data_IF_954767419329
#
_entry.id   IF_954767419329
#
_cell.length_a   1.000
_cell.length_b   1.000
_cell.length_c   1.000
_cell.angle_alpha   90.00
_cell.angle_beta   90.00
_cell.angle_gamma   90.00
#
_symmetry.space_group_name_H-M   'P 1'
#
loop_
_entity.id
_entity.type
_entity.pdbx_description
1 polymer ?
#
# COMPACT_ATOMS: atom_id res chain seq x y z
N UNK A 1 1.35 -1.32 23.39
CA UNK A 1 0.62 -2.53 23.66
C UNK A 1 0.99 -3.33 22.66
N UNK A 2 2.56 -4.11 22.60
CA UNK A 2 3.00 -4.88 22.06
C UNK A 2 3.73 -6.09 22.79
N UNK A 3 2.95 -6.37 23.71
CA UNK A 3 2.81 -7.39 24.04
C UNK A 3 1.91 -8.93 24.29
N UNK A 4 1.54 -9.12 23.67
CA UNK A 4 0.34 -9.70 22.90
C UNK A 4 0.57 -10.51 21.65
N UNK A 5 1.07 -10.30 20.73
CA UNK A 5 0.87 -10.81 19.83
C UNK A 5 2.39 -11.53 19.08
N UNK A 6 3.22 -11.35 20.20
CA UNK A 6 4.46 -12.05 19.96
C UNK A 6 4.26 -14.00 21.08
N UNK A 7 2.93 -14.33 21.36
CA UNK A 7 2.57 -15.09 22.13
C UNK A 7 2.04 -16.68 21.07
N UNK A 8 1.78 -16.02 20.37
CA UNK A 8 1.15 -17.35 19.23
C UNK A 8 1.87 -16.85 18.19
N UNK A 9 2.56 -17.78 17.37
CA UNK A 9 3.34 -17.37 16.68
C UNK A 9 2.92 -16.84 15.17
N UNK A 10 3.22 -15.84 14.72
CA UNK A 10 2.99 -15.08 13.36
C UNK A 10 2.65 -16.38 12.52
N UNK A 11 1.37 -16.24 11.92
CA UNK A 11 0.75 -16.92 10.73
C UNK A 11 1.85 -16.94 9.80
N UNK A 12 2.25 -18.34 9.26
CA UNK A 12 2.94 -18.60 8.00
C UNK A 12 2.78 -17.78 6.84
N UNK A 13 2.63 -16.50 6.73
CA UNK A 13 2.22 -15.92 5.63
C UNK A 13 2.85 -17.12 4.79
N UNK A 14 1.97 -17.65 3.98
CA UNK A 14 2.33 -18.62 2.26
C UNK A 14 2.74 -17.52 1.34
N UNK A 15 3.59 -17.96 0.62
CA UNK A 15 4.15 -17.04 -0.67
C UNK A 15 2.80 -15.96 -0.59
N UNK A 16 2.83 -14.98 -0.61
CA UNK A 16 1.69 -14.04 -1.00
C UNK A 16 2.04 -13.72 -2.26
N UNK A 17 1.24 -13.73 -3.00
CA UNK A 17 1.22 -13.82 -4.38
C UNK A 17 1.16 -12.20 -4.75
N UNK A 18 1.57 -11.51 -5.80
CA UNK A 18 1.86 -10.29 -6.18
C UNK A 18 0.06 -9.30 -5.79
N UNK A 19 0.24 -8.09 -5.34
CA UNK A 19 -1.32 -7.73 -5.61
C UNK A 19 -1.72 -6.93 -6.93
N UNK A 20 -2.73 -7.98 -6.76
CA UNK A 20 -3.60 -8.11 -8.16
C UNK A 20 -3.46 -6.24 -8.45
N UNK A 21 -3.82 -6.02 -10.23
CA UNK A 21 -4.65 -4.97 -10.76
C UNK A 21 -5.44 -4.56 -10.68
N UNK A 22 -5.69 -3.56 -9.61
CA UNK A 22 -6.86 -2.77 -9.84
C UNK A 22 -7.06 -1.56 -11.03
N UNK A 23 -8.24 -1.99 -11.85
CA UNK A 23 -8.55 -0.70 -12.44
C UNK A 23 -9.13 0.34 -11.82
N UNK A 24 -8.61 1.58 -12.32
CA UNK A 24 -8.65 3.30 -11.75
C UNK A 24 -10.18 3.28 -11.51
N UNK A 25 -11.17 3.16 -12.25
CA UNK A 25 -12.71 2.95 -11.80
C UNK A 25 -13.13 2.62 -10.86
N UNK A 26 -12.17 1.63 -9.71
CA UNK A 26 -12.25 1.14 -8.54
C UNK A 26 -11.76 2.25 -7.41
N UNK A 27 -10.75 3.12 -7.76
CA UNK A 27 -10.30 4.33 -6.35
C UNK A 27 -11.71 4.95 -5.58
N UNK A 28 -12.45 5.13 -6.04
CA UNK A 28 -13.58 5.64 -5.34
C UNK A 28 -13.61 4.49 -4.19
N UNK A 29 -14.18 3.33 -4.27
CA UNK A 29 -14.18 2.56 -3.74
C UNK A 29 -13.49 2.14 -2.45
N UNK A 30 -11.93 1.90 -3.26
CA UNK A 30 -10.78 1.53 -2.30
C UNK A 30 -10.80 2.91 -1.48
N UNK A 31 -11.10 3.63 -2.14
CA UNK A 31 -10.78 4.97 -1.02
C UNK A 31 -12.13 5.45 0.21
N UNK A 32 -12.87 5.09 -0.01
CA UNK A 32 -13.90 4.97 0.73
C UNK A 32 -13.94 3.47 1.67
N UNK A 33 -13.13 2.78 1.29
CA UNK A 33 -12.99 1.31 2.40
C UNK A 33 -11.83 1.28 3.52
N UNK A 34 -10.97 1.92 2.86
CA UNK A 34 -9.54 1.85 3.14
C UNK A 34 -8.25 2.73 2.93
N UNK A 35 -6.83 3.01 3.13
CA UNK A 35 -6.38 3.52 2.58
C UNK A 35 -5.80 3.33 1.16
N UNK A 36 -5.54 4.46 0.39
CA UNK A 36 -4.83 3.92 -0.98
C UNK A 36 -3.25 4.64 -0.73
N UNK A 37 -2.47 4.03 -0.87
CA UNK A 37 -0.85 4.25 -0.72
C UNK A 37 -0.12 4.71 -2.27
N UNK A 38 0.56 5.53 -2.58
CA UNK A 38 1.01 5.99 -3.29
C UNK A 38 2.54 5.47 -3.10
N UNK A 39 2.95 4.52 -3.60
CA UNK A 39 4.41 4.55 -3.26
C UNK A 39 5.48 4.87 -3.89
N UNK A 40 5.48 5.85 -5.08
CA UNK A 40 6.27 6.56 -5.84
C UNK A 40 7.10 7.56 -5.23
N UNK A 41 8.27 8.07 -5.43
CA UNK A 41 9.01 9.09 -4.85
C UNK A 41 8.13 10.38 -4.94
N UNK A 42 7.99 11.35 -3.71
CA UNK A 42 7.62 12.31 -3.73
C UNK A 42 7.40 13.38 -4.93
N UNK A 43 8.47 13.36 -5.51
CA UNK A 43 8.49 14.29 -6.42
C UNK A 43 7.54 14.17 -7.58
N UNK A 44 7.27 12.37 -8.02
CA UNK A 44 6.69 12.66 -8.96
C UNK A 44 4.97 12.02 -8.34
N UNK A 45 4.74 11.93 -7.51
CA UNK A 45 3.50 12.47 -6.34
C UNK A 45 3.06 14.35 -6.57
N UNK A 46 4.17 14.77 -5.88
CA UNK A 46 3.82 16.10 -5.90
C UNK A 46 3.25 16.81 -7.72
N UNK A 47 4.03 16.29 -8.72
CA UNK A 47 3.67 16.73 -9.90
C UNK A 47 2.56 15.99 -10.43
N UNK A 48 2.06 14.82 -9.66
CA UNK A 48 0.77 14.55 -10.25
C UNK A 48 0.13 13.11 -9.16
N UNK A 49 -0.73 13.92 -8.68
CA UNK A 49 -1.67 12.87 -7.50
C UNK A 49 -3.00 12.82 -7.59
N UNK A 50 -3.69 11.69 -7.31
CA UNK A 50 -5.21 11.67 -6.97
C UNK A 50 -5.52 12.10 -5.53
N UNK A 51 -6.65 12.97 -5.35
CA UNK A 51 -6.70 13.45 -4.34
C UNK A 51 -7.37 12.20 -3.37
N UNK A 52 -7.23 12.51 -2.09
CA UNK A 52 -7.39 11.52 -0.85
C UNK A 52 -6.81 10.15 -1.05
N UNK A 53 -5.52 10.19 -1.56
CA UNK A 53 -4.25 9.43 -1.75
C UNK A 53 -3.22 10.05 -0.77
N UNK A 54 -2.81 8.59 -0.38
CA UNK A 54 -0.94 8.82 1.02
C UNK A 54 -0.16 8.74 0.29
N UNK A 55 0.73 9.24 0.12
CA UNK A 55 2.04 9.26 -0.61
C UNK A 55 2.87 8.63 0.67
N UNK A 56 3.54 7.71 0.72
CA UNK A 56 4.39 6.83 1.49
C UNK A 56 5.39 6.34 0.54
N UNK A 57 6.56 7.32 0.18
CA UNK A 57 7.55 6.37 -0.73
C UNK A 57 8.48 5.20 -0.33
N UNK A 58 8.67 4.20 -1.26
CA UNK A 58 9.50 2.90 -0.86
C UNK A 58 10.74 3.72 -0.51
N UNK A 59 10.76 4.15 0.09
CA UNK A 59 12.50 4.83 1.01
C UNK A 59 12.48 3.90 2.31
N UNK A 60 13.96 3.62 2.94
CA UNK A 60 14.23 3.28 4.41
C UNK A 60 13.20 3.51 5.31
N UNK A 61 12.07 4.76 5.19
CA UNK A 61 11.42 5.23 6.38
C UNK A 61 10.32 4.82 6.12
N UNK A 62 10.23 3.80 4.21
CA UNK A 62 8.43 3.28 4.88
C UNK A 62 7.84 2.79 5.59
N UNK A 63 8.30 2.04 6.23
CA UNK A 63 7.16 1.34 7.30
C UNK A 63 6.94 1.48 8.45
N UNK A 64 8.24 3.09 8.84
CA UNK A 64 8.20 3.90 9.94
C UNK A 64 7.19 5.06 9.69
N UNK A 65 6.49 5.44 8.45
CA UNK A 65 5.39 6.38 8.12
C UNK A 65 4.32 5.46 8.00
N UNK A 66 4.40 3.96 7.32
CA UNK A 66 3.31 3.45 7.54
C UNK A 66 2.69 2.97 8.92
N UNK A 67 3.50 2.54 9.60
CA UNK A 67 3.18 2.30 10.95
C UNK A 67 2.43 3.13 11.97
N UNK A 68 2.67 4.27 11.14
CA UNK A 68 2.12 5.53 12.11
C UNK A 68 0.84 6.12 11.50
N UNK A 69 0.91 6.20 10.34
CA UNK A 69 -0.46 6.40 9.00
C UNK A 69 -1.95 5.49 9.08
N UNK A 70 -1.25 4.15 8.93
CA UNK A 70 -2.17 3.65 8.41
C UNK A 70 -2.99 2.62 9.62
N UNK A 71 -4.07 2.15 9.22
CA UNK A 71 -4.96 1.44 9.79
C UNK A 71 -4.26 -0.28 10.06
N UNK A 72 -4.46 -0.97 11.04
CA UNK A 72 -4.07 -2.07 11.08
C UNK A 72 -5.55 -2.92 10.47
N UNK A 73 -6.49 -2.74 11.07
CA UNK A 73 -8.06 -3.09 10.17
C UNK A 73 -8.21 -2.70 9.02
N UNK A 74 -7.95 -1.67 8.55
CA UNK A 74 -8.53 -1.21 7.36
C UNK A 74 -7.39 -2.10 5.91
N UNK A 75 -8.68 -1.83 4.90
CA UNK A 75 -8.10 -2.42 3.69
C UNK A 75 -6.55 -1.55 3.22
N UNK A 76 -5.99 -1.64 2.48
CA UNK A 76 -4.79 -0.96 1.68
C UNK A 76 -4.48 -1.07 0.52
N UNK A 77 -5.14 -0.23 -0.79
CA UNK A 77 -4.62 -0.01 -2.12
C UNK A 77 -2.93 0.59 -2.48
N UNK A 78 -2.23 0.11 -2.98
CA UNK A 78 -1.11 0.25 -3.30
C UNK A 78 -0.66 1.31 -4.86
N UNK A 79 -0.49 2.40 -5.08
CA UNK A 79 -0.51 2.79 -6.73
C UNK A 79 1.11 2.72 -6.48
N UNK A 80 1.65 1.88 -7.86
CA UNK A 80 3.23 1.56 -7.66
C UNK A 80 3.60 2.19 -9.32
N UNK A 81 4.84 2.42 -9.42
CA UNK A 81 5.09 2.10 -10.85
C UNK A 81 5.24 1.05 -11.93
N UNK A 82 5.63 0.10 -10.98
CA UNK A 82 5.60 -1.67 -11.24
C UNK A 82 5.00 -2.46 -10.35
N UNK A 83 4.70 -3.72 -10.72
CA UNK A 83 4.55 -4.84 -10.06
C UNK A 83 5.43 -5.52 -9.14
N UNK A 84 6.52 -5.18 -9.34
CA UNK A 84 7.94 -5.15 -8.26
C UNK A 84 8.01 -4.45 -7.13
N UNK A 85 7.59 -2.93 -7.57
CA UNK A 85 7.45 -1.75 -6.35
C UNK A 85 6.33 -2.53 -5.05
N UNK A 86 5.13 -3.08 -6.30
CA UNK A 86 3.93 -3.29 -5.07
C UNK A 86 4.23 -4.15 -4.21
N UNK A 87 5.03 -5.71 -5.08
CA UNK A 87 5.27 -6.74 -3.99
C UNK A 87 6.45 -6.23 -2.86
N UNK A 88 7.51 -5.09 -3.23
CA UNK A 88 8.14 -4.86 -2.15
C UNK A 88 7.40 -4.10 -1.01
N UNK A 89 6.40 -3.35 -1.60
CA UNK A 89 5.84 -2.64 -0.43
C UNK A 89 4.60 -3.24 0.12
N UNK A 90 4.50 -4.35 -0.27
CA UNK A 90 3.33 -5.61 0.36
C UNK A 90 4.06 -6.49 1.25
N UNK A 91 5.20 -6.90 1.37
CA UNK A 91 6.29 -7.04 2.10
C UNK A 91 6.54 -6.51 2.95
N UNK A 92 7.12 -5.30 2.97
CA UNK A 92 7.35 -4.07 3.94
C UNK A 92 6.41 -3.79 4.80
N UNK A 93 4.87 -3.66 4.35
CA UNK A 93 3.81 -3.71 5.32
C UNK A 93 3.23 -4.85 5.97
N UNK A 94 3.68 -6.06 5.41
CA UNK A 94 3.12 -7.28 6.03
C UNK A 94 4.77 -7.65 7.21
N UNK A 95 5.55 -6.95 7.22
CA UNK A 95 7.05 -6.89 8.17
C UNK A 95 6.55 -6.19 9.12
N UNK A 96 5.44 -5.54 9.29
CA UNK A 96 5.30 -4.42 10.60
C UNK A 96 3.55 -5.43 11.08
N UNK A 97 2.94 -5.98 10.18
CA UNK A 97 1.41 -6.47 10.41
C UNK A 97 0.47 -5.31 9.64
N UNK A 98 0.83 -4.83 9.05
CA UNK A 98 -0.52 -4.17 8.08
C UNK A 98 -0.83 -5.49 6.57
N UNK A 99 -1.42 -6.22 6.79
CA UNK A 99 -1.30 -7.33 6.15
C UNK A 99 -2.58 -6.93 5.05
N UNK A 100 -3.26 -6.41 5.25
CA UNK A 100 -4.22 -6.19 4.33
C UNK A 100 -4.46 -5.48 3.18
N UNK A 101 -3.47 -5.96 2.06
CA UNK A 101 -3.30 -5.42 1.20
C UNK A 101 -4.45 -6.28 -0.22
N UNK A 102 -4.63 -5.53 -0.51
CA UNK A 102 -5.75 -5.60 -1.49
C UNK A 102 -5.65 -5.87 -3.32
N UNK A 103 -4.69 -5.13 -3.43
CA UNK A 103 -4.09 -4.57 -4.81
C UNK A 103 -3.46 -3.67 -5.35
N UNK A 104 -2.98 -3.18 -5.93
CA UNK A 104 -2.41 -2.03 -6.89
C UNK A 104 -3.00 -1.60 -7.88
N UNK A 105 -2.88 0.07 -8.16
CA UNK A 105 -2.94 0.40 -9.54
C UNK A 105 -1.60 1.10 -9.94
N UNK A 106 -1.86 0.57 -11.25
CA UNK A 106 -0.47 0.94 -12.07
C UNK A 106 -0.31 2.87 -12.17
N UNK A 107 0.46 2.73 -12.15
CA UNK A 107 0.57 4.71 -11.81
C UNK A 107 0.97 4.47 -13.07
N UNK A 108 1.27 4.41 -14.22
CA UNK A 108 2.24 4.29 -15.82
C UNK A 108 0.49 4.91 -16.31
N UNK A 109 -0.53 4.30 -15.84
CA UNK A 109 -1.82 4.75 -16.30
C UNK A 109 -2.49 6.00 -15.56
N UNK A 110 -1.72 6.64 -15.02
CA UNK A 110 -2.41 8.01 -13.98
C UNK A 110 -2.91 9.48 -14.67
N UNK A 111 -1.82 9.51 -15.98
CA UNK A 111 -2.05 10.46 -16.60
C UNK A 111 -3.66 10.35 -17.66
N UNK A 112 -4.11 8.63 -17.52
CA UNK A 112 -5.33 8.89 -18.76
C UNK A 112 -6.30 8.89 -17.51
N UNK A 113 -6.12 9.08 -16.23
CA UNK A 113 -7.17 9.49 -15.20
C UNK A 113 -7.43 11.21 -15.39
N UNK A 114 -8.95 11.25 -14.95
CA UNK A 114 -9.65 12.41 -15.07
C UNK A 114 -8.87 13.35 -13.79
#
# INVERSE_FOLDING_TARGET
MMKHLNKVGAPILGARGAPAPLPWRDLPAALAEGAVVDVRPAGAYRDAHLPGTLNIPLIKAFTTWAGWLLSYEAPIALIADSTADAVEAQRALASIGLDRVTGMFDANDLAAQP
#
